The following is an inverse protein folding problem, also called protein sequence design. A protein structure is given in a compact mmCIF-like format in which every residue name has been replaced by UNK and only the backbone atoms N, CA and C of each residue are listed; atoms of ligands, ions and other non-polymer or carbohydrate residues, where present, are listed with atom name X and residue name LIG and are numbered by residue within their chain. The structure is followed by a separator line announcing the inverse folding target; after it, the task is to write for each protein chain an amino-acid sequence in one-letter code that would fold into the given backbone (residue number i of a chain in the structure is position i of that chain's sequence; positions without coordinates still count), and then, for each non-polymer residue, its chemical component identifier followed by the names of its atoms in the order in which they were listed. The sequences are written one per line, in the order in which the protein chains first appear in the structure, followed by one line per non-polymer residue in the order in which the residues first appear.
data_IF_618190905418
#
_entry.id   IF_618190905418
#
_cell.length_a   1.000
_cell.length_b   1.000
_cell.length_c   1.000
_cell.angle_alpha   90.00
_cell.angle_beta   90.00
_cell.angle_gamma   90.00
#
_symmetry.space_group_name_H-M   'P 1'
#
loop_
_entity.id
_entity.type
_entity.pdbx_description
1 polymer ?
#
# COMPACT_ATOMS: atom_id res chain seq x y z
N UNK A 1 -5.77 -28.04 -29.45
CA UNK A 1 -5.63 -27.03 -28.25
C UNK A 1 -4.61 -26.05 -28.36
N UNK A 2 -4.72 -25.03 -28.41
CA UNK A 2 -4.13 -23.79 -28.48
C UNK A 2 -3.38 -23.16 -26.98
N UNK A 3 -2.32 -22.38 -27.14
CA UNK A 3 -1.93 -21.91 -25.56
C UNK A 3 -3.07 -21.93 -25.01
N UNK A 4 -3.89 -20.69 -25.40
CA UNK A 4 -4.87 -20.34 -24.39
C UNK A 4 -5.52 -21.57 -23.54
N UNK A 5 -5.99 -22.15 -24.37
CA UNK A 5 -7.05 -23.67 -23.86
C UNK A 5 -5.94 -24.70 -22.74
N UNK A 6 -4.94 -24.25 -23.23
CA UNK A 6 -3.80 -25.37 -22.57
C UNK A 6 -3.59 -24.34 -20.84
N UNK A 7 -3.70 -23.42 -21.53
CA UNK A 7 -3.50 -22.53 -19.49
C UNK A 7 -4.82 -22.58 -19.22
N UNK A 8 -5.87 -22.67 -19.92
CA UNK A 8 -6.67 -22.26 -19.19
C UNK A 8 -7.30 -23.86 -18.25
N UNK A 9 -6.87 -24.80 -18.90
CA UNK A 9 -7.13 -26.03 -18.37
C UNK A 9 -6.14 -26.36 -16.97
N UNK A 10 -4.98 -25.50 -16.84
CA UNK A 10 -3.59 -25.25 -16.17
C UNK A 10 -4.54 -25.03 -15.46
N UNK A 11 -4.87 -23.84 -15.14
CA UNK A 11 -5.25 -23.11 -14.00
C UNK A 11 -6.64 -23.23 -13.71
N UNK A 12 -7.64 -23.79 -14.32
CA UNK A 12 -9.05 -24.33 -13.55
C UNK A 12 -8.02 -25.48 -12.58
N UNK A 13 -7.78 -26.16 -12.96
CA UNK A 13 -7.07 -27.60 -12.10
C UNK A 13 -6.01 -26.87 -10.74
N UNK A 14 -5.25 -25.90 -10.64
CA UNK A 14 -4.96 -24.99 -9.73
C UNK A 14 -5.67 -23.91 -8.81
N UNK A 15 -6.77 -23.86 -9.29
CA UNK A 15 -7.98 -22.95 -8.94
C UNK A 15 -7.90 -21.75 -9.30
N UNK A 16 -6.92 -21.06 -10.36
CA UNK A 16 -7.27 -19.74 -10.90
C UNK A 16 -8.21 -19.64 -12.20
N UNK A 17 -9.03 -19.16 -11.95
CA UNK A 17 -10.22 -18.28 -13.84
C UNK A 17 -9.10 -17.54 -14.34
N UNK A 18 -8.89 -17.87 -15.63
CA UNK A 18 -8.35 -17.11 -16.73
C UNK A 18 -9.03 -15.95 -16.50
N UNK A 19 -10.33 -15.82 -16.40
CA UNK A 19 -11.12 -14.72 -16.44
C UNK A 19 -10.84 -13.78 -15.23
N UNK A 20 -10.16 -14.19 -14.04
CA UNK A 20 -10.08 -13.24 -12.68
C UNK A 20 -11.18 -13.61 -12.04
N UNK A 21 -11.03 -13.51 -10.49
CA UNK A 21 -12.03 -13.05 -9.29
C UNK A 21 -13.05 -12.36 -10.24
N UNK A 22 -14.58 -12.49 -9.55
CA UNK A 22 -15.47 -11.26 -9.23
C UNK A 22 -15.19 -10.24 -9.04
N UNK A 23 -15.31 -9.07 -9.77
CA UNK A 23 -14.92 -8.19 -9.20
C UNK A 23 -16.03 -7.35 -8.07
N UNK A 24 -17.40 -7.83 -8.64
CA UNK A 24 -18.63 -7.49 -7.93
C UNK A 24 -18.59 -8.04 -6.36
N UNK A 25 -18.25 -9.27 -6.63
CA UNK A 25 -18.04 -10.49 -5.25
C UNK A 25 -17.08 -9.81 -4.23
N UNK A 26 -16.33 -10.02 -4.71
CA UNK A 26 -14.93 -9.47 -4.25
C UNK A 26 -15.22 -7.64 -3.25
N UNK A 27 -15.97 -6.98 -4.19
CA UNK A 27 -16.20 -5.37 -3.54
C UNK A 27 -16.99 -5.84 -2.39
N UNK A 28 -18.66 -6.76 -2.45
CA UNK A 28 -19.38 -6.93 -1.69
C UNK A 28 -18.61 -7.64 -0.48
N UNK A 29 -17.61 -8.57 -0.55
CA UNK A 29 -17.01 -9.20 0.46
C UNK A 29 -16.09 -8.05 1.29
N UNK A 30 -15.41 -7.65 0.77
CA UNK A 30 -14.88 -5.70 1.08
C UNK A 30 -15.32 -5.04 2.04
N UNK A 31 -16.81 -4.91 1.44
CA UNK A 31 -17.30 -3.79 1.99
C UNK A 31 -17.95 -4.54 3.70
N UNK A 32 -18.25 -5.62 3.21
CA UNK A 32 -18.64 -6.67 4.63
C UNK A 32 -17.55 -6.30 5.75
N UNK A 33 -16.60 -6.98 5.10
CA UNK A 33 -15.20 -6.80 6.34
C UNK A 33 -14.93 -5.47 6.80
N UNK A 34 -14.81 -4.28 5.72
CA UNK A 34 -14.51 -2.99 6.67
C UNK A 34 -15.97 -2.73 7.73
N UNK A 35 -16.62 -2.79 7.17
CA UNK A 35 -18.31 -2.81 7.76
C UNK A 35 -17.81 -3.39 9.86
N UNK A 36 -17.38 -4.57 9.25
CA UNK A 36 -17.58 -5.89 10.63
C UNK A 36 -16.50 -4.56 11.70
N UNK A 37 -14.90 -5.06 10.43
CA UNK A 37 -13.91 -3.83 11.20
C UNK A 37 -14.04 -2.23 11.86
N UNK A 38 -14.54 -1.17 11.42
CA UNK A 38 -15.16 -0.47 12.06
C UNK A 38 -16.34 -0.61 13.15
N UNK A 39 -17.10 -1.92 13.27
CA UNK A 39 -18.32 -1.49 14.20
C UNK A 39 -17.72 -2.79 15.52
N UNK A 40 -16.74 -3.17 15.24
CA UNK A 40 -16.21 -4.56 16.34
C UNK A 40 -14.53 -3.99 16.60
N UNK A 41 -15.02 -4.33 18.11
CA UNK A 41 -13.35 -4.56 18.61
C UNK A 41 -12.01 -5.72 17.96
N UNK A 42 -11.03 -5.43 17.44
CA UNK A 42 -10.06 -6.52 16.73
C UNK A 42 -10.41 -7.61 17.59
N UNK A 43 -10.60 -7.89 18.65
CA UNK A 43 -10.41 -8.95 19.35
C UNK A 43 -11.26 -9.89 19.54
N UNK A 44 -12.46 -9.12 19.02
CA UNK A 44 -14.28 -9.77 19.08
C UNK A 44 -14.41 -10.83 17.91
N UNK A 45 -15.47 -11.16 18.31
CA UNK A 45 -16.35 -12.25 17.42
C UNK A 45 -17.55 -11.55 16.70
N UNK A 46 -17.93 -11.55 15.49
CA UNK A 46 -17.27 -12.42 14.34
C UNK A 46 -16.16 -11.05 14.29
N UNK A 47 -14.99 -11.97 13.25
CA UNK A 47 -13.76 -11.54 13.22
C UNK A 47 -13.73 -10.45 11.83
N UNK A 48 -12.94 -9.21 11.54
CA UNK A 48 -12.17 -8.59 10.57
C UNK A 48 -11.36 -9.05 10.46
N UNK A 49 -10.69 -9.14 9.10
CA UNK A 49 -9.53 -9.30 8.52
C UNK A 49 -8.90 -7.95 8.09
N UNK A 50 -9.66 -7.15 7.72
CA UNK A 50 -8.96 -5.42 7.61
C UNK A 50 -9.24 -4.98 9.24
N UNK A 51 -8.09 -4.03 9.40
CA UNK A 51 -8.14 -3.49 10.82
C UNK A 51 -8.90 -2.34 11.33
N UNK A 52 -9.20 -1.62 10.29
CA UNK A 52 -9.87 -0.63 9.30
C UNK A 52 -9.78 0.32 11.00
N UNK A 53 -8.67 0.85 10.50
CA UNK A 53 -7.99 1.86 11.36
C UNK A 53 -8.48 3.36 12.21
N UNK A 54 -9.09 3.90 13.03
CA UNK A 54 -9.42 5.08 13.24
C UNK A 54 -8.24 6.54 12.97
N UNK A 55 -7.75 7.25 11.86
CA UNK A 55 -6.75 8.05 12.69
C UNK A 55 -6.48 9.49 13.36
N UNK A 56 -8.47 9.51 13.74
CA UNK A 56 -8.12 10.81 14.34
C UNK A 56 -8.10 12.20 13.41
N UNK A 57 -7.46 12.02 12.06
CA UNK A 57 -7.17 12.87 11.34
C UNK A 57 -7.87 13.22 10.19
N UNK A 58 -8.22 14.78 9.82
CA UNK A 58 -9.06 14.85 8.12
C UNK A 58 -8.15 15.66 7.77
N UNK A 59 -8.33 15.79 6.26
CA UNK A 59 -7.90 16.57 5.57
C UNK A 59 -8.02 17.99 6.11
N UNK A 60 -6.72 19.16 5.75
CA UNK A 60 -7.31 20.49 6.22
C UNK A 60 -8.04 21.46 5.22
N UNK A 61 -8.94 22.37 5.78
CA UNK A 61 -9.75 22.84 5.03
C UNK A 61 -9.34 23.52 4.25
N UNK A 62 -7.98 24.38 4.95
CA UNK A 62 -7.24 25.05 3.75
C UNK A 62 -6.07 24.26 3.94
N UNK A 63 -5.34 24.81 2.81
CA UNK A 63 -3.58 24.54 2.52
C UNK A 63 -3.14 25.77 3.43
N UNK A 64 -1.92 25.16 4.03
CA UNK A 64 -1.56 26.06 4.93
C UNK A 64 -0.84 26.79 4.47
N UNK A 65 0.05 27.84 4.99
CA UNK A 65 0.75 28.92 4.30
C UNK A 65 2.03 29.76 5.57
N UNK A 66 2.91 29.68 4.74
CA UNK A 66 3.88 30.59 5.83
C UNK A 66 4.15 29.78 7.09
N UNK A 67 4.21 28.26 6.65
CA UNK A 67 4.43 27.19 7.19
C UNK A 67 6.15 26.27 6.99
N UNK A 68 6.81 25.64 7.91
CA UNK A 68 7.62 25.05 8.09
C UNK A 68 7.39 23.92 9.24
N UNK A 69 7.15 22.76 8.60
CA UNK A 69 7.48 21.57 9.17
C UNK A 69 8.23 20.53 9.07
N UNK A 70 9.00 19.57 9.78
CA UNK A 70 9.95 18.47 10.06
C UNK A 70 8.88 16.98 9.47
N UNK A 71 9.46 16.59 8.56
CA UNK A 71 8.80 15.68 7.95
C UNK A 71 10.23 14.41 8.25
N UNK A 72 9.77 13.08 8.68
CA UNK A 72 9.89 11.76 8.71
C UNK A 72 9.06 11.16 7.85
N UNK A 73 10.19 10.31 7.21
CA UNK A 73 8.98 9.17 5.89
C UNK A 73 9.95 7.48 6.69
N UNK A 74 9.84 7.03 7.12
CA UNK A 74 10.05 5.68 7.84
C UNK A 74 9.54 4.24 7.34
N UNK A 75 9.54 3.72 6.24
CA UNK A 75 9.33 2.58 6.01
C UNK A 75 9.81 1.73 5.17
N UNK A 76 9.88 0.11 5.29
CA UNK A 76 10.82 -1.15 5.13
C UNK A 76 11.63 -0.56 4.89
N UNK A 77 13.22 -0.51 4.44
CA UNK A 77 14.39 -0.29 4.58
C UNK A 77 14.93 0.91 4.93
N UNK A 78 13.89 2.11 4.44
CA UNK A 78 14.55 2.86 4.15
C UNK A 78 14.06 4.19 5.44
N UNK A 79 15.00 5.02 5.60
CA UNK A 79 14.23 6.32 6.60
C UNK A 79 14.87 7.57 5.63
N UNK A 80 13.79 8.64 5.43
CA UNK A 80 13.95 9.44 5.11
C UNK A 80 13.51 10.96 5.88
N UNK A 81 14.19 11.92 6.00
CA UNK A 81 13.82 12.90 7.17
C UNK A 81 14.07 14.63 6.24
N UNK A 82 13.03 15.41 6.02
CA UNK A 82 13.23 16.74 5.23
C UNK A 82 13.16 17.91 6.60
N UNK A 83 12.60 18.68 5.87
CA UNK A 83 11.60 19.96 5.88
C UNK A 83 10.76 20.20 4.74
N UNK A 84 9.44 20.58 5.04
CA UNK A 84 8.30 20.95 3.95
C UNK A 84 7.98 22.20 4.25
N UNK A 85 8.75 23.12 3.83
CA UNK A 85 8.08 24.60 3.56
C UNK A 85 6.71 24.91 2.54
N UNK A 86 5.75 25.96 3.44
CA UNK A 86 4.69 26.04 2.29
C UNK A 86 4.63 27.38 2.05
N UNK A 87 4.81 28.23 1.18
CA UNK A 87 4.97 29.46 0.82
C UNK A 87 3.67 30.38 1.28
N UNK A 88 3.97 31.73 0.86
CA UNK A 88 2.68 32.46 0.97
C UNK A 88 1.59 32.05 -0.25
N UNK A 89 1.46 31.33 -0.55
CA UNK A 89 0.62 30.94 -1.72
C UNK A 89 0.14 29.36 -1.20
N UNK A 90 0.87 28.62 -0.32
CA UNK A 90 0.49 27.15 0.25
C UNK A 90 0.83 26.27 -0.93
N UNK A 91 2.35 26.86 -1.44
CA UNK A 91 2.62 25.57 -2.35
C UNK A 91 3.87 25.47 -1.66
N UNK A 92 4.03 24.02 -1.53
CA UNK A 92 5.01 23.13 -0.90
C UNK A 92 6.49 22.72 -1.42
N UNK A 93 7.77 23.07 -0.45
CA UNK A 93 8.71 23.01 -1.14
C UNK A 93 9.72 21.88 0.17
N UNK A 94 10.00 21.06 -0.66
CA UNK A 94 10.99 19.97 0.30
C UNK A 94 12.35 20.64 0.16
N UNK A 95 13.22 20.91 1.16
CA UNK A 95 14.42 21.14 1.56
C UNK A 95 15.20 19.99 2.71
N UNK A 96 16.23 20.07 2.43
CA UNK A 96 17.51 19.23 3.98
C UNK A 96 17.19 17.96 3.30
N UNK A 97 16.58 17.14 2.54
CA UNK A 97 16.50 16.15 2.24
C UNK A 97 17.17 15.43 2.44
N UNK A 98 17.51 14.23 3.43
CA UNK A 98 18.52 13.23 3.85
C UNK A 98 17.75 11.67 3.67
N UNK A 99 18.42 10.61 3.42
CA UNK A 99 18.36 9.54 3.59
C UNK A 99 19.38 8.55 3.90
N UNK A 100 18.74 7.52 4.58
CA UNK A 100 19.76 6.74 5.83
C UNK A 100 18.75 5.21 5.39
N UNK A 101 19.37 4.70 5.90
CA UNK A 101 18.80 3.02 6.47
C UNK A 101 18.27 3.38 7.69
N UNK A 102 17.04 2.33 7.79
CA UNK A 102 16.36 1.93 9.17
C UNK A 102 17.12 1.60 10.17
N UNK A 103 16.87 2.43 11.48
CA UNK A 103 17.68 1.51 12.61
C UNK A 103 16.99 0.20 12.74
N UNK A 104 17.52 -0.90 13.28
CA UNK A 104 17.38 -2.48 13.24
C UNK A 104 17.17 -3.10 12.16
N UNK A 105 17.88 -2.47 10.95
CA UNK A 105 17.98 -3.69 10.33
C UNK A 105 19.19 -4.32 10.43
N UNK A 106 20.38 -3.96 10.37
CA UNK A 106 21.45 -5.15 10.71
C UNK A 106 21.61 -5.41 11.63
N UNK A 107 21.27 -5.22 12.84
CA UNK A 107 21.12 -5.82 14.35
C UNK A 107 20.06 -5.22 15.31
N UNK A 108 19.89 -5.95 16.18
CA UNK A 108 18.64 -5.27 17.01
C UNK A 108 19.22 -4.00 17.92
N UNK A 109 18.72 -3.29 18.04
CA UNK A 109 18.11 -2.28 18.85
C UNK A 109 17.23 -2.25 20.10
N UNK A 110 18.15 -1.65 21.35
CA UNK A 110 17.47 -1.76 22.28
C UNK A 110 15.93 0.05 21.82
N UNK A 111 15.28 -0.11 23.11
CA UNK A 111 14.48 1.27 22.54
C UNK A 111 14.99 2.48 22.37
N UNK A 112 16.04 2.41 23.79
CA UNK A 112 17.02 3.94 23.87
C UNK A 112 18.05 3.89 22.71
N UNK A 113 18.27 2.88 22.12
CA UNK A 113 19.32 3.10 21.04
C UNK A 113 18.83 3.26 19.49
N UNK A 114 16.93 2.67 19.31
CA UNK A 114 16.75 3.12 18.65
C UNK A 114 15.79 4.75 18.18
N UNK A 115 15.49 5.04 19.23
CA UNK A 115 15.13 6.93 19.31
C UNK A 115 16.19 7.49 19.37
N UNK A 116 17.21 6.73 20.40
CA UNK A 116 18.38 8.44 20.05
C UNK A 116 19.44 8.08 18.73
N UNK A 117 19.15 6.93 17.67
CA UNK A 117 19.46 6.81 16.56
C UNK A 117 18.60 7.72 15.28
N UNK A 118 17.37 7.46 15.42
CA UNK A 118 16.60 8.52 14.80
C UNK A 118 16.80 10.00 15.23
N UNK A 119 16.84 9.87 16.39
CA UNK A 119 17.11 11.82 16.76
C UNK A 119 18.13 11.87 16.09
N UNK A 120 19.46 11.37 16.16
CA UNK A 120 20.15 11.06 15.59
C UNK A 120 20.45 11.99 13.65
N UNK A 121 19.76 11.22 13.35
CA UNK A 121 19.25 11.47 11.91
C UNK A 121 18.66 12.88 11.43
N UNK A 122 18.28 13.49 12.35
CA UNK A 122 17.37 15.17 12.24
C UNK A 122 18.05 16.01 13.03
N UNK A 123 19.66 15.83 12.96
CA UNK A 123 20.02 16.86 13.74
C UNK A 123 20.44 18.15 12.52
N UNK A 124 20.57 17.75 11.24
CA UNK A 124 20.47 18.28 10.22
C UNK A 124 19.18 19.69 10.24
N UNK A 125 17.98 19.16 10.79
CA UNK A 125 17.01 19.91 10.33
C UNK A 125 15.96 20.44 12.17
N UNK A 126 17.28 20.93 13.13
CA UNK A 126 17.53 21.31 14.60
C UNK A 126 17.09 22.94 14.20
N UNK A 127 16.24 23.76 14.87
CA UNK A 127 15.57 24.85 15.06
C UNK A 127 15.01 24.84 13.95
N UNK A 128 14.51 24.02 12.82
CA UNK A 128 13.81 24.37 11.39
C UNK A 128 12.18 24.29 11.59
N UNK A 129 11.93 23.73 12.74
CA UNK A 129 10.37 23.64 13.04
C UNK A 129 10.09 23.07 14.68
N UNK A 130 8.92 23.32 15.10
CA UNK A 130 8.25 22.62 16.29
C UNK A 130 8.14 21.68 16.10
N UNK A 131 6.97 21.72 15.03
CA UNK A 131 5.85 21.19 14.45
C UNK A 131 6.43 19.30 13.44
N UNK A 132 6.71 18.14 14.11
CA UNK A 132 6.98 16.78 13.22
C UNK A 132 6.02 16.22 12.87
N UNK A 133 5.79 15.68 11.34
CA UNK A 133 5.07 14.71 11.01
C UNK A 133 6.08 13.86 10.92
N UNK A 134 5.34 12.52 11.27
CA UNK A 134 6.51 11.17 10.92
C UNK A 134 4.96 9.99 10.22
N UNK A 135 5.66 10.05 8.93
CA UNK A 135 5.49 8.92 8.90
C UNK A 135 5.62 7.77 8.96
N UNK A 136 4.79 6.58 9.72
CA UNK A 136 5.45 5.42 10.00
C UNK A 136 5.40 3.90 10.06
N UNK A 137 5.32 3.49 8.83
CA UNK A 137 4.51 2.22 7.73
C UNK A 137 4.85 0.92 8.59
N UNK A 138 4.75 0.68 9.60
CA UNK A 138 4.41 -0.29 10.71
C UNK A 138 3.26 -0.14 11.10
N UNK A 139 2.63 -1.37 11.50
CA UNK A 139 1.40 -1.65 12.51
C UNK A 139 1.68 -0.30 13.90
N UNK A 140 0.61 0.12 13.76
CA UNK A 140 0.34 1.00 15.22
C UNK A 140 -1.00 1.38 15.15
N UNK A 141 -1.17 1.35 16.55
CA UNK A 141 -2.53 2.10 17.34
C UNK A 141 -2.42 3.35 17.52
N UNK A 142 -3.22 4.27 16.78
CA UNK A 142 -3.68 5.79 16.68
C UNK A 142 -4.01 6.09 17.77
N UNK A 143 -3.38 6.95 18.75
CA UNK A 143 -3.79 7.94 19.86
C UNK A 143 -4.85 8.73 19.70
N UNK A 144 -6.19 9.02 19.76
CA UNK A 144 -6.73 10.84 19.87
C UNK A 144 -6.35 12.05 19.62
N UNK A 145 -4.63 11.55 19.99
CA UNK A 145 -3.55 12.90 20.83
C UNK A 145 -2.66 12.72 19.08
N UNK A 146 -3.00 12.02 18.18
CA UNK A 146 -2.37 11.39 16.86
C UNK A 146 -0.72 10.88 17.12
N UNK A 147 -0.62 10.37 18.66
CA UNK A 147 0.60 9.67 18.90
C UNK A 147 0.42 8.41 18.67
N UNK A 148 1.72 7.34 17.97
CA UNK A 148 1.22 5.87 17.45
C UNK A 148 2.09 5.05 18.40
N UNK A 149 1.40 3.52 18.89
CA UNK A 149 1.38 2.63 19.62
C UNK A 149 2.28 1.64 18.45
N UNK A 150 3.37 1.46 18.93
CA UNK A 150 3.72 0.08 17.92
C UNK A 150 3.22 -0.88 18.36
N UNK A 151 2.37 -1.72 17.12
CA UNK A 151 1.65 -3.56 17.77
C UNK A 151 2.96 -4.32 17.15
N UNK A 152 3.63 -4.11 15.95
CA UNK A 152 4.28 -4.95 15.81
C UNK A 152 5.13 -3.95 14.59
N UNK A 153 6.45 -4.44 13.82
CA UNK A 153 7.05 -4.44 12.91
C UNK A 153 7.04 -5.64 11.83
N UNK A 154 6.53 -4.99 10.71
CA UNK A 154 6.40 -6.05 9.91
C UNK A 154 8.09 -5.61 9.04
N UNK A 155 8.29 -6.84 7.98
CA UNK A 155 9.80 -6.65 7.59
C UNK A 155 10.81 -6.48 8.92
N UNK A 156 11.93 -6.67 8.49
CA UNK A 156 13.41 -7.26 8.98
C UNK A 156 13.90 -6.33 10.65
N UNK A 157 12.77 -5.60 10.93
CA UNK A 157 13.11 -4.37 12.02
C UNK A 157 13.39 -5.12 13.10
N UNK A 158 14.75 -5.36 13.50
CA UNK A 158 15.26 -5.98 15.06
C UNK A 158 15.00 -4.78 16.24
N UNK A 159 14.04 -4.65 16.59
CA UNK A 159 14.16 -3.93 18.05
C UNK A 159 12.42 -4.12 18.37
N UNK A 160 13.16 -5.40 19.07
CA UNK A 160 11.41 -5.52 19.70
C UNK A 160 10.94 -4.82 21.12
N UNK A 161 12.10 -3.98 22.00
CA UNK A 161 12.14 -3.42 23.17
C UNK A 161 10.78 -2.34 22.33
N UNK A 162 10.86 -1.77 21.16
CA UNK A 162 10.07 -0.68 20.99
C UNK A 162 8.25 -0.95 20.86
N UNK A 163 8.19 -2.19 20.27
CA UNK A 163 6.65 -2.56 20.57
C UNK A 163 6.23 -2.00 21.92
N UNK A 164 4.98 -1.83 22.12
CA UNK A 164 4.05 -1.28 22.95
C UNK A 164 4.58 0.33 22.89
N UNK A 165 5.87 0.77 22.16
CA UNK A 165 6.06 2.13 22.64
C UNK A 165 5.22 3.28 22.21
N UNK A 166 5.37 4.67 22.36
CA UNK A 166 4.70 5.62 21.77
C UNK A 166 5.39 6.39 21.38
N UNK A 167 5.65 6.44 19.65
CA UNK A 167 6.92 6.86 18.85
C UNK A 167 7.11 8.06 19.20
N UNK A 168 6.15 9.21 18.98
CA UNK A 168 5.98 10.41 18.97
C UNK A 168 6.78 10.94 20.53
N UNK A 169 6.19 10.28 21.22
CA UNK A 169 6.28 10.47 23.20
C UNK A 169 7.89 9.99 23.04
N UNK A 170 8.32 9.00 22.45
CA UNK A 170 9.82 8.49 22.76
C UNK A 170 10.62 9.48 21.36
N UNK A 171 10.64 9.78 20.67
CA UNK A 171 11.52 10.62 19.92
C UNK A 171 11.60 12.02 20.60
N UNK A 172 10.19 12.62 21.43
CA UNK A 172 10.49 14.15 21.89
C UNK A 172 11.08 13.89 22.40
N UNK A 173 11.64 12.80 23.91
CA UNK A 173 12.22 12.67 24.83
C UNK A 173 13.89 12.33 24.38
N UNK A 174 14.00 11.46 22.87
CA UNK A 174 15.29 11.70 22.40
C UNK A 174 15.92 12.83 22.13
N UNK A 175 14.73 13.27 21.14
CA UNK A 175 15.06 15.29 21.10
C UNK A 175 15.74 15.58 21.80
N UNK A 176 14.63 15.94 23.15
CA UNK A 176 15.21 16.82 24.18
C UNK A 176 16.79 16.44 24.75
N UNK A 177 17.08 15.02 24.34
CA UNK A 177 18.04 14.76 25.22
C UNK A 177 19.02 14.88 24.69
N UNK A 178 18.93 15.33 23.90
CA UNK A 178 20.26 16.20 22.52
C UNK A 178 20.18 17.57 21.95
N UNK A 179 19.62 17.89 22.98
CA UNK A 179 19.27 19.61 23.36
C UNK A 179 18.66 20.20 22.81
N UNK A 180 17.20 19.69 21.67
CA UNK A 180 16.24 20.08 21.30
C UNK A 180 15.30 20.85 22.11
N UNK A 181 14.63 22.14 21.73
CA UNK A 181 13.42 22.08 22.33
C UNK A 181 12.27 21.08 21.87
N UNK A 182 11.30 21.10 23.22
CA UNK A 182 10.46 19.83 23.07
C UNK A 182 9.37 20.66 21.68
N UNK A 183 9.46 19.48 20.94
CA UNK A 183 8.65 19.61 20.16
C UNK A 183 6.99 20.29 19.95
N UNK A 184 6.31 20.87 19.69
CA UNK A 184 5.06 21.37 19.55
C UNK A 184 4.09 20.09 20.12
N UNK A 185 4.30 19.28 18.75
CA UNK A 185 3.56 18.21 18.30
C UNK A 185 4.58 17.30 17.28
N UNK A 186 4.53 16.38 17.47
CA UNK A 186 4.80 14.69 16.61
C UNK A 186 3.46 14.39 16.47
N UNK A 187 3.01 14.11 15.30
CA UNK A 187 1.95 13.61 14.88
C UNK A 187 2.07 12.43 13.75
N UNK A 188 1.87 11.09 13.98
CA UNK A 188 2.06 9.84 13.40
C UNK A 188 0.96 9.33 12.60
N UNK A 189 1.68 8.85 11.54
CA UNK A 189 0.12 8.43 10.47
C UNK A 189 0.93 7.24 9.82
N UNK A 190 -0.13 6.74 8.90
CA UNK A 190 0.63 5.25 8.42
C UNK A 190 0.62 6.43 6.94
N UNK A 191 1.34 5.48 5.97
CA UNK A 191 1.90 6.34 4.08
C UNK A 191 0.69 6.16 3.95
N UNK A 192 -0.53 5.77 3.63
CA UNK A 192 -1.48 5.19 2.43
C UNK A 192 -2.75 6.66 3.31
N UNK A 193 -2.97 6.97 4.42
CA UNK A 193 -3.33 8.15 4.86
C UNK A 193 -2.35 9.60 4.46
N UNK A 194 -1.34 9.17 4.60
CA UNK A 194 -0.15 10.43 4.28
C UNK A 194 -0.42 10.76 2.87
N UNK A 195 -0.56 9.54 1.96
CA UNK A 195 -0.62 10.11 0.56
C UNK A 195 -2.32 10.35 0.30
N UNK A 196 -3.52 9.91 1.02
CA UNK A 196 -4.60 10.46 1.08
C UNK A 196 -4.27 11.94 1.33
N UNK A 197 -3.95 12.37 2.38
CA UNK A 197 -3.99 13.99 2.53
C UNK A 197 -3.21 14.24 1.56
N UNK A 198 -2.35 14.28 0.81
CA UNK A 198 -1.79 14.47 -0.46
C UNK A 198 -2.70 14.99 -1.34
N UNK A 199 -3.53 13.93 -1.35
CA UNK A 199 -4.36 14.29 -2.78
C UNK A 199 -5.18 14.86 -1.96
N UNK A 200 -5.52 15.27 -1.23
CA UNK A 200 -6.56 15.92 -0.64
C UNK A 200 -6.34 17.48 -0.64
N UNK A 201 -5.13 18.00 -0.90
CA UNK A 201 -4.21 19.30 -1.11
C UNK A 201 -4.21 19.41 -2.32
N UNK A 202 -3.95 18.67 -2.98
CA UNK A 202 -4.25 19.10 -4.46
C UNK A 202 -5.05 19.82 -4.82
N UNK A 203 -4.99 21.12 -4.99
CA UNK A 203 -5.50 22.39 -5.17
C UNK A 203 -5.54 22.98 -6.70
N UNK A 204 -6.60 21.70 -7.65
CA UNK A 204 -7.19 22.16 -9.07
C UNK A 204 -7.69 22.70 -9.57
N UNK A 205 -7.29 24.20 -9.96
CA UNK A 205 -8.10 24.97 -10.18
C UNK A 205 -9.20 24.48 -11.14
N UNK A 206 -11.02 25.15 -10.81
CA UNK A 206 -11.39 24.48 -11.12
C UNK A 206 -12.34 22.75 -10.98
N UNK A 207 -11.74 22.38 -10.08
CA UNK A 207 -11.51 21.10 -9.91
C UNK A 207 -12.33 20.78 -8.04
N UNK A 208 -12.92 20.34 -8.20
CA UNK A 208 -13.74 19.70 -6.59
C UNK A 208 -14.01 18.57 -6.58
N UNK A 209 -13.59 17.99 -5.47
CA UNK A 209 -13.85 16.53 -5.58
C UNK A 209 -14.73 16.17 -4.23
N UNK A 210 -15.61 15.30 -4.11
CA UNK A 210 -16.74 14.57 -3.20
C UNK A 210 -16.04 13.84 -1.97
N UNK A 211 -15.21 13.25 -1.73
CA UNK A 211 -14.65 12.84 -1.33
C UNK A 211 -12.92 12.46 -1.44
N UNK A 212 -12.16 11.92 -1.00
CA UNK A 212 -10.64 11.24 -0.82
C UNK A 212 -10.45 9.59 -0.57
N UNK A 213 -9.57 8.95 -1.23
CA UNK A 213 -9.19 8.05 -0.83
C UNK A 213 -7.52 7.74 -1.32
N UNK A 214 -6.45 6.86 -0.75
CA UNK A 214 -5.13 6.75 -0.80
C UNK A 214 -5.07 5.23 -1.14
N UNK A 215 -4.59 4.75 -2.14
CA UNK A 215 -4.12 3.82 -2.85
C UNK A 215 -2.38 3.61 -2.18
N UNK A 216 -1.84 2.75 -1.47
CA UNK A 216 -0.50 2.24 -1.77
C UNK A 216 -0.49 0.63 -2.79
N UNK A 217 0.03 0.73 -3.71
CA UNK A 217 0.25 -0.86 -3.96
C UNK A 217 1.67 -0.57 -4.96
N UNK A 218 3.00 -0.82 -3.84
CA UNK A 218 4.48 -0.81 -4.04
C UNK A 218 4.57 -2.59 -3.84
N UNK A 219 5.93 -2.61 -2.76
CA UNK A 219 5.92 -3.72 -1.85
C UNK A 219 5.08 -4.19 -1.56
N UNK A 220 4.51 -3.42 -1.07
CA UNK A 220 2.51 -4.04 0.19
C UNK A 220 2.00 -3.53 -0.42
N UNK A 221 0.74 -3.52 0.08
CA UNK A 221 -0.96 -3.22 -0.36
C UNK A 221 -1.45 -2.59 0.55
N UNK A 222 -1.60 -1.77 0.49
CA UNK A 222 -2.77 -0.88 1.60
C UNK A 222 -4.24 0.24 1.02
N UNK A 223 -5.27 0.49 2.07
CA UNK A 223 -5.85 1.26 1.24
C UNK A 223 -6.28 2.53 2.56
N UNK A 224 -6.42 3.87 2.03
CA UNK A 224 -7.44 4.56 3.22
C UNK A 224 -8.68 5.32 2.51
N UNK A 225 -9.89 5.78 3.28
CA UNK A 225 -10.83 6.47 2.57
C UNK A 225 -11.50 7.27 3.60
N UNK A 226 -12.27 8.52 3.99
CA UNK A 226 -12.53 9.40 4.62
C UNK A 226 -13.79 8.38 5.09
N UNK A 227 -14.18 8.03 6.09
CA UNK A 227 -15.37 7.96 7.01
C UNK A 227 -16.19 8.82 7.59
N UNK A 228 -17.68 8.62 6.37
CA UNK A 228 -18.46 9.76 7.07
C UNK A 228 -19.26 9.16 8.22
N UNK A 229 -19.42 9.20 9.82
CA UNK A 229 -20.27 8.83 10.61
C UNK A 229 -19.67 8.15 11.66
N UNK A 230 -20.40 7.71 12.79
CA UNK A 230 -19.56 7.19 13.80
C UNK A 230 -19.05 5.79 13.58
N UNK A 231 -18.14 5.54 14.07
CA UNK A 231 -17.19 4.12 14.01
C UNK A 231 -17.28 4.14 15.77
N UNK A 232 -18.08 2.90 15.60
CA UNK A 232 -18.81 2.09 16.94
C UNK A 232 -17.33 1.34 17.97
N UNK A 233 -16.28 1.23 17.16
CA UNK A 233 -15.31 0.64 18.08
C UNK A 233 -14.28 1.59 18.76
N UNK A 234 -14.45 2.90 17.84
CA UNK A 234 -14.12 4.17 18.82
C UNK A 234 -14.94 5.11 19.59
N UNK A 235 -15.71 4.68 19.45
CA UNK A 235 -17.42 5.32 20.99
C UNK A 235 -16.17 5.41 22.37
N UNK A 236 -16.18 4.33 22.79
CA UNK A 236 -15.17 4.06 23.93
C UNK A 236 -13.96 5.29 24.08
N UNK A 237 -13.39 6.24 23.41
CA UNK A 237 -12.82 6.69 23.56
C UNK A 237 -12.94 7.67 24.36
N UNK A 238 -12.24 8.61 25.24
CA UNK A 238 -12.41 10.22 25.93
C UNK A 238 -12.72 11.09 25.40
N UNK A 239 -11.85 11.48 24.03
CA UNK A 239 -12.49 12.36 22.96
C UNK A 239 -13.94 12.00 22.31
N UNK A 240 -14.82 13.22 21.76
CA UNK A 240 -15.45 13.17 21.05
C UNK A 240 -15.21 12.86 19.60
N UNK A 241 -15.83 12.00 19.27
CA UNK A 241 -15.80 11.05 17.69
C UNK A 241 -15.80 12.38 16.59
N UNK A 242 -14.91 13.31 15.71
CA UNK A 242 -15.73 13.97 14.28
C UNK A 242 -16.33 13.40 13.78
N UNK A 243 -17.37 14.04 13.20
CA UNK A 243 -17.87 13.91 12.10
C UNK A 243 -17.63 13.11 11.11
N UNK A 244 -16.53 13.30 10.65
CA UNK A 244 -15.53 12.09 9.70
C UNK A 244 -14.20 12.01 10.28
N UNK A 245 -13.77 11.10 9.47
CA UNK A 245 -11.80 10.79 9.77
C UNK A 245 -11.33 10.09 8.55
N UNK A 246 -10.33 9.68 8.64
CA UNK A 246 -9.46 8.98 7.46
C UNK A 246 -9.23 7.89 8.37
N UNK A 247 -9.67 6.37 7.38
CA UNK A 247 -9.97 5.44 8.38
C UNK A 247 -8.42 4.43 7.27
N UNK A 248 -7.38 3.94 7.98
CA UNK A 248 -7.24 3.04 7.36
C UNK A 248 -7.28 2.00 7.10
N UNK A 249 -7.49 1.27 6.48
CA UNK A 249 -8.08 0.01 5.91
C UNK A 249 -7.08 -1.01 6.34
N UNK A 250 -5.64 -1.42 6.16
CA UNK A 250 -4.88 -2.16 6.66
C UNK A 250 -6.13 -3.53 5.67
N UNK A 251 -5.87 -3.43 4.67
CA UNK A 251 -6.63 -4.12 3.15
C UNK A 251 -5.40 -5.24 2.85
N UNK A 252 -4.18 -4.57 3.05
CA UNK A 252 -3.49 -6.08 2.68
C UNK A 252 -3.82 -7.34 3.73
N UNK A 253 -4.60 -7.23 4.71
CA UNK A 253 -4.73 -8.47 5.34
C UNK A 253 -6.30 -9.38 5.10
N UNK A 254 -7.01 -8.47 4.06
CA UNK A 254 -7.89 -8.96 3.91
C UNK A 254 -7.97 -10.59 3.51
N UNK A 255 -8.71 -11.53 3.85
CA UNK A 255 -9.00 -13.18 3.63
C UNK A 255 -9.75 -13.94 3.23
N UNK A 256 -10.81 -13.12 3.06
CA UNK A 256 -12.56 -13.61 2.35
C UNK A 256 -11.77 -13.66 1.20
N UNK A 257 -11.00 -14.41 0.50
CA UNK A 257 -10.63 -14.46 -0.97
C UNK A 257 -10.55 -15.92 -1.52
N UNK A 258 -11.04 -16.15 -2.67
CA UNK A 258 -10.50 -17.33 -2.87
C UNK A 258 -9.13 -17.84 -3.30
N UNK A 259 -8.29 -18.12 -2.65
CA UNK A 259 -6.93 -18.70 -3.26
C UNK A 259 -6.26 -19.64 -4.12
N UNK A 260 -6.04 -19.88 -4.84
CA UNK A 260 -5.51 -20.28 -5.18
C UNK A 260 -4.13 -21.44 -5.08
N UNK A 261 -3.97 -22.39 -5.72
CA UNK A 261 -3.10 -23.87 -4.72
C UNK A 261 -1.44 -22.95 -5.12
N UNK A 262 -1.04 -21.74 -6.06
CA UNK A 262 -0.38 -21.35 -5.75
C UNK A 262 0.07 -19.98 -4.37
N UNK A 263 -1.32 -19.57 -4.36
CA UNK A 263 -1.31 -18.70 -3.23
C UNK A 263 -0.70 -19.28 -1.98
N UNK A 264 -1.49 -20.62 -2.11
CA UNK A 264 -1.41 -21.22 -0.30
C UNK A 264 -0.20 -21.88 -0.57
N UNK A 265 0.25 -22.61 -1.29
CA UNK A 265 1.98 -23.42 -1.42
C UNK A 265 3.02 -22.06 -1.10
N UNK A 266 2.78 -20.88 -1.33
CA UNK A 266 3.71 -19.89 -1.84
C UNK A 266 3.63 -19.08 -0.29
N UNK A 267 2.36 -19.10 0.57
CA UNK A 267 2.28 -18.55 1.61
C UNK A 267 3.03 -19.18 2.46
N UNK A 268 2.78 -20.60 2.60
CA UNK A 268 3.74 -21.45 3.62
C UNK A 268 4.81 -20.80 3.79
N UNK A 269 6.30 -20.52 2.57
CA UNK A 269 7.08 -19.96 2.12
C UNK A 269 7.62 -18.77 3.12
N UNK A 270 6.62 -18.14 3.45
CA UNK A 270 6.88 -16.71 4.08
C UNK A 270 6.91 -16.39 5.30
N UNK A 271 7.13 -15.37 5.74
CA UNK A 271 7.64 -14.87 7.23
C UNK A 271 5.94 -14.90 8.15
N UNK A 272 5.12 -14.66 7.31
CA UNK A 272 3.64 -14.85 8.00
C UNK A 272 2.44 -15.47 7.14
N UNK A 273 3.03 -16.68 7.33
CA UNK A 273 1.68 -18.09 6.85
C UNK A 273 0.27 -17.43 7.29
N UNK A 274 -0.20 -17.74 6.62
CA UNK A 274 -1.89 -17.53 6.80
C UNK A 274 -2.78 -15.96 6.94
N UNK A 275 -1.84 -14.90 6.97
CA UNK A 275 -1.45 -13.53 7.32
C UNK A 275 -1.29 -12.74 5.90
N UNK A 276 -1.89 -11.43 5.72
CA UNK A 276 -1.99 -10.47 4.24
C UNK A 276 -2.14 -11.02 3.16
N UNK A 277 -3.11 -11.95 3.27
CA UNK A 277 -3.63 -12.87 2.13
C UNK A 277 -3.58 -12.01 0.70
N UNK A 278 -4.54 -11.20 0.66
CA UNK A 278 -5.05 -9.69 -0.76
C UNK A 278 -3.67 -9.33 -0.99
N UNK A 279 -2.27 -8.95 0.11
CA UNK A 279 -1.47 -8.30 -0.25
C UNK A 279 -0.68 -9.02 -0.83
N UNK A 280 0.06 -10.48 -0.38
CA UNK A 280 0.23 -11.87 -1.28
C UNK A 280 0.04 -12.34 -2.33
N UNK A 281 -1.40 -12.13 -2.68
CA UNK A 281 -2.27 -12.14 -4.22
C UNK A 281 -1.53 -10.46 -4.89
N UNK A 282 -1.31 -9.55 -4.22
CA UNK A 282 -1.12 -8.40 -5.43
C UNK A 282 0.15 -7.75 -5.21
N UNK A 283 0.80 -7.55 -4.24
CA UNK A 283 1.74 -6.27 -4.16
C UNK A 283 3.07 -7.15 -4.43
N UNK A 284 3.96 -6.35 -5.08
CA UNK A 284 5.00 -6.37 -5.21
C UNK A 284 5.99 -6.89 -4.49
N UNK A 285 6.31 -7.35 -3.46
CA UNK A 285 6.84 -8.58 -2.66
C UNK A 285 6.97 -9.83 -3.25
N UNK A 286 5.68 -10.10 -3.69
CA UNK A 286 4.99 -11.47 -3.74
C UNK A 286 4.34 -12.24 -5.28
N UNK A 287 3.73 -10.96 -5.54
CA UNK A 287 3.31 -11.46 -6.88
C UNK A 287 4.62 -12.16 -7.98
N UNK A 288 5.55 -11.58 -7.85
CA UNK A 288 6.40 -12.73 -8.99
C UNK A 288 6.82 -13.65 -8.22
N UNK A 289 7.31 -13.63 -7.02
CA UNK A 289 7.20 -15.04 -6.66
C UNK A 289 6.26 -16.43 -6.32
N UNK A 290 4.90 -16.03 -6.53
CA UNK A 290 3.55 -16.80 -6.56
C UNK A 290 3.36 -17.30 -7.91
N UNK A 291 3.85 -16.29 -9.04
CA UNK A 291 4.10 -16.49 -10.84
C UNK A 291 5.21 -17.47 -10.93
N UNK A 292 6.21 -17.68 -10.29
CA UNK A 292 7.12 -18.11 -10.50
C UNK A 292 6.81 -19.55 -9.93
N UNK A 293 6.18 -20.06 -8.90
CA UNK A 293 5.61 -21.15 -9.14
C UNK A 293 4.99 -21.53 -9.21
N UNK A 294 3.97 -20.76 -10.47
CA UNK A 294 3.11 -21.43 -11.14
C UNK A 294 4.03 -21.95 -12.27
N UNK A 295 5.09 -21.33 -12.87
CA UNK A 295 5.74 -21.40 -14.14
C UNK A 295 6.56 -23.06 -13.79
N UNK A 296 7.07 -22.71 -12.56
CA UNK A 296 7.88 -24.36 -12.40
C UNK A 296 7.01 -25.54 -12.55
N UNK A 297 5.32 -24.91 -11.76
CA UNK A 297 4.34 -26.51 -12.01
C UNK A 297 4.32 -26.68 -13.18
N UNK A 298 3.74 -25.35 -14.27
CA UNK A 298 3.80 -25.57 -15.68
C UNK A 298 4.62 -26.31 -16.40
N UNK A 299 6.20 -26.12 -16.41
CA UNK A 299 7.25 -26.87 -16.56
C UNK A 299 7.03 -28.74 -16.33
N UNK A 300 6.38 -29.25 -15.00
CA UNK A 300 6.10 -29.89 -14.39
C UNK A 300 5.27 -30.79 -15.17
N UNK A 301 4.11 -30.16 -15.80
CA UNK A 301 2.83 -30.69 -16.34
C UNK A 301 2.89 -30.73 -17.59
N UNK A 302 4.13 -30.00 -18.44
CA UNK A 302 4.46 -30.10 -19.97
C UNK A 302 3.57 -29.19 -20.75
N UNK A 303 3.56 -28.21 -20.24
CA UNK A 303 3.20 -26.63 -20.97
C UNK A 303 3.99 -26.34 -21.20
N UNK A 304 5.10 -25.90 -21.40
CA UNK A 304 6.71 -26.17 -22.09
C UNK A 304 7.56 -27.07 -22.96
N UNK A 305 7.88 -26.61 -23.56
CA UNK A 305 9.31 -27.53 -24.24
C UNK A 305 10.57 -28.50 -23.29
N UNK A 306 10.48 -29.54 -23.23
CA UNK A 306 11.89 -29.66 -22.85
C UNK A 306 12.92 -28.79 -22.59
N UNK A 307 13.24 -28.33 -23.40
CA UNK A 307 14.57 -27.28 -23.99
C UNK A 307 13.93 -25.85 -23.12
N UNK A 308 12.77 -25.83 -22.90
CA UNK A 308 12.35 -24.31 -22.17
C UNK A 308 12.65 -24.84 -20.60
N UNK A 309 11.76 -25.81 -20.26
CA UNK A 309 11.78 -25.99 -19.22
C UNK A 309 13.25 -26.38 -18.24
N UNK A 310 14.18 -26.81 -19.13
CA UNK A 310 15.16 -27.01 -18.69
C UNK A 310 16.08 -25.61 -18.49
N UNK A 311 16.02 -24.67 -19.58
CA UNK A 311 16.07 -23.60 -19.60
C UNK A 311 15.20 -22.16 -18.22
N UNK A 312 14.49 -22.50 -17.87
CA UNK A 312 13.30 -21.44 -16.86
C UNK A 312 13.85 -22.48 -15.69
N UNK A 313 14.40 -23.71 -15.34
CA UNK A 313 14.95 -24.20 -13.86
C UNK A 313 15.80 -23.75 -13.72
N UNK A 314 16.93 -23.45 -14.68
CA UNK A 314 17.97 -23.20 -14.78
C UNK A 314 18.23 -21.88 -14.50
N UNK A 315 17.51 -21.18 -14.74
CA UNK A 315 16.73 -19.39 -14.25
C UNK A 315 16.76 -19.46 -12.97
N UNK A 316 15.88 -20.16 -12.18
CA UNK A 316 15.90 -20.43 -10.77
C UNK A 316 14.25 -19.78 -10.73
N UNK A 317 14.51 -18.82 -9.56
CA UNK A 317 12.97 -18.80 -8.81
C UNK A 317 13.28 -16.84 -9.02
N UNK A 318 12.00 -16.27 -9.81
CA UNK A 318 12.30 -15.21 -9.87
C UNK A 318 11.41 -14.11 -9.55
N UNK A 319 11.20 -12.93 -9.44
CA UNK A 319 10.20 -11.91 -8.84
C UNK A 319 9.44 -11.07 -9.76
N UNK A 320 8.75 -9.87 -9.29
CA UNK A 320 7.66 -8.68 -9.97
C UNK A 320 8.37 -8.60 -11.42
N UNK A 321 10.06 -7.87 -10.95
CA UNK A 321 10.55 -7.18 -11.64
C UNK A 321 11.52 -8.47 -13.20
N UNK A 322 11.37 -9.45 -12.90
CA UNK A 322 11.87 -10.29 -14.25
C UNK A 322 10.71 -10.81 -14.88
N UNK A 323 9.15 -10.72 -14.24
CA UNK A 323 8.57 -11.31 -14.46
C UNK A 323 7.75 -9.88 -15.64
N UNK A 324 7.83 -8.76 -14.77
CA UNK A 324 7.72 -7.18 -15.81
C UNK A 324 8.49 -7.20 -17.47
N UNK A 325 9.95 -7.10 -16.50
CA UNK A 325 11.00 -6.83 -17.90
C UNK A 325 10.56 -7.71 -19.36
N UNK A 326 10.10 -9.57 -18.59
CA UNK A 326 9.11 -10.10 -19.65
C UNK A 326 8.39 -10.06 -20.75
N UNK A 327 7.31 -9.17 -19.59
CA UNK A 327 5.64 -8.73 -20.30
C UNK A 327 6.03 -7.49 -21.24
N UNK A 328 7.26 -6.64 -21.05
CA UNK A 328 7.78 -5.33 -22.04
C UNK A 328 8.13 -5.69 -22.67
N UNK A 329 9.25 -6.69 -23.04
CA UNK A 329 9.51 -6.99 -23.71
C UNK A 329 10.46 -8.74 -23.82
N UNK A 330 9.09 -9.55 -24.30
CA UNK A 330 9.47 -11.10 -24.24
C UNK A 330 10.16 -11.55 -24.98
N UNK A 331 10.95 -11.43 -26.75
CA UNK A 331 12.20 -11.34 -27.40
C UNK A 331 13.39 -10.50 -27.06
N UNK A 332 13.49 -10.33 -25.23
CA UNK A 332 14.82 -9.25 -25.06
C UNK A 332 15.76 -10.27 -23.91
N UNK A 333 16.66 -10.90 -24.77
CA UNK A 333 17.50 -12.19 -24.38
C UNK A 333 18.53 -11.62 -22.94
N UNK A 334 18.78 -10.00 -22.93
CA UNK A 334 19.72 -9.26 -21.81
C UNK A 334 18.43 -9.67 -20.21
N UNK A 335 17.50 -10.12 -20.49
CA UNK A 335 16.48 -10.72 -19.48
C UNK A 335 16.58 -11.98 -18.55
N UNK A 336 16.70 -12.19 -17.52
CA UNK A 336 16.35 -13.33 -17.55
C UNK A 336 15.41 -14.21 -18.10
N UNK A 337 13.98 -14.19 -17.83
CA UNK A 337 13.42 -14.72 -18.75
C UNK A 337 13.62 -15.23 -20.06
N UNK A 338 13.77 -13.90 -20.85
CA UNK A 338 14.10 -13.62 -21.95
C UNK A 338 15.07 -14.37 -22.57
N UNK A 339 16.46 -14.46 -21.68
CA UNK A 339 17.27 -15.36 -21.86
C UNK A 339 17.16 -17.08 -22.05
N UNK A 340 15.86 -17.44 -20.89
CA UNK A 340 15.51 -18.87 -20.75
C UNK A 340 14.95 -19.37 -21.81
N UNK A 341 13.99 -18.66 -22.89
CA UNK A 341 13.34 -19.13 -23.55
C UNK A 341 14.26 -18.38 -24.92
N UNK A 342 15.59 -18.04 -24.96
CA UNK A 342 16.46 -17.74 -26.23
C UNK A 342 16.12 -18.94 -27.26
N UNK A 343 15.76 -19.04 -28.51
CA UNK A 343 15.59 -19.98 -29.08
C UNK A 343 14.86 -20.84 -29.01
N UNK A 344 13.82 -21.09 -28.00
CA UNK A 344 12.65 -21.44 -27.88
C UNK A 344 11.30 -20.95 -29.16
N UNK A 345 10.40 -22.41 -29.18
CA UNK A 345 9.54 -22.43 -29.78
C UNK A 345 8.49 -21.00 -30.02
N UNK A 346 7.73 -20.77 -30.35
CA UNK A 346 6.52 -19.30 -30.18
C UNK A 346 5.96 -19.76 -29.57
N UNK A 347 5.71 -20.97 -29.59
CA UNK A 347 4.22 -21.67 -28.33
C UNK A 347 5.14 -21.51 -27.03
N UNK A 348 5.95 -21.58 -26.62
CA UNK A 348 6.60 -21.57 -25.43
C UNK A 348 6.68 -19.93 -24.92
N UNK A 349 6.70 -18.74 -26.08
CA UNK A 349 6.83 -17.68 -25.46
C UNK A 349 5.24 -17.66 -25.45
N UNK A 350 4.70 -17.65 -26.17
CA UNK A 350 2.80 -17.95 -26.01
C UNK A 350 2.72 -17.86 -24.55
N UNK A 351 3.09 -19.29 -24.46
CA UNK A 351 2.76 -19.74 -23.02
C UNK A 351 2.96 -19.43 -21.26
N UNK A 352 4.16 -18.96 -22.11
CA UNK A 352 4.63 -18.02 -20.67
C UNK A 352 4.51 -16.62 -20.34
N UNK A 353 4.16 -15.64 -21.75
CA UNK A 353 2.89 -14.30 -21.35
C UNK A 353 2.49 -14.78 -20.82
N UNK A 354 1.38 -15.07 -21.69
CA UNK A 354 -0.41 -15.52 -20.54
C UNK A 354 -0.39 -16.28 -19.69
N UNK A 355 0.33 -17.10 -18.93
CA UNK A 355 0.88 -17.41 -18.12
C UNK A 355 1.20 -16.31 -16.71
N UNK A 356 2.08 -15.42 -17.05
CA UNK A 356 2.38 -14.31 -16.28
C UNK A 356 1.60 -13.22 -16.44
N UNK A 357 0.60 -13.39 -17.18
CA UNK A 357 -0.12 -11.58 -17.70
C UNK A 357 -1.46 -12.19 -17.09
N UNK A 358 -2.04 -13.45 -16.92
CA UNK A 358 -2.73 -14.01 -16.33
C UNK A 358 -2.86 -13.28 -14.78
N UNK A 359 -1.60 -13.70 -13.90
CA UNK A 359 -1.53 -13.04 -12.41
C UNK A 359 -1.37 -11.64 -12.44
N UNK A 360 -1.03 -10.36 -13.63
CA UNK A 360 -1.54 -9.22 -13.81
C UNK A 360 -2.67 -8.77 -13.68
N UNK A 361 -3.74 -9.33 -14.51
CA UNK A 361 -5.21 -8.97 -14.81
C UNK A 361 -5.77 -9.22 -13.26
N UNK A 362 -5.35 -10.76 -12.99
CA UNK A 362 -5.44 -10.92 -11.49
C UNK A 362 -5.89 -9.67 -10.07
N UNK A 363 -3.88 -9.24 -10.06
CA UNK A 363 -3.70 -8.29 -9.14
C UNK A 363 -5.04 -6.86 -10.22
N UNK A 364 -4.95 -6.46 -11.23
CA UNK A 364 -5.53 -5.34 -11.74
C UNK A 364 -7.36 -5.62 -11.09
N UNK A 365 -7.90 -6.86 -11.35
CA UNK A 365 -9.00 -7.04 -10.84
C UNK A 365 -9.48 -6.64 -9.10
N UNK A 366 -8.21 -7.41 -8.07
CA UNK A 366 -8.65 -7.09 -6.77
C UNK A 366 -7.74 -5.91 -6.50
N UNK A 367 -6.85 -5.46 -7.00
CA UNK A 367 -6.78 -3.38 -6.78
C UNK A 367 -7.69 -2.42 -6.79
N UNK A 368 -8.46 -2.83 -8.25
CA UNK A 368 -9.71 -2.56 -8.89
C UNK A 368 -10.82 -2.63 -7.58
N UNK A 369 -11.06 -3.65 -7.15
CA UNK A 369 -12.00 -4.20 -5.87
C UNK A 369 -11.77 -3.15 -4.76
N UNK A 370 -10.66 -3.06 -4.41
CA UNK A 370 -10.20 -2.47 -3.12
C UNK A 370 -10.40 -0.60 -3.56
N UNK A 371 -9.98 0.27 -4.91
CA UNK A 371 -10.42 1.40 -4.91
C UNK A 371 -12.24 1.78 -5.26
N UNK A 372 -13.01 0.72 -5.23
CA UNK A 372 -13.92 0.49 -5.56
C UNK A 372 -14.30 0.32 -3.92
N UNK A 373 -14.35 -0.20 -3.40
CA UNK A 373 -14.68 -0.34 -2.21
C UNK A 373 -14.44 0.57 -1.26
N UNK A 374 -13.34 1.82 -1.05
CA UNK A 374 -13.59 2.58 -0.72
C UNK A 374 -14.00 3.46 -0.95
N UNK A 375 -14.24 3.98 -2.73
CA UNK A 375 -15.20 4.84 -3.19
C UNK A 375 -16.22 4.98 -2.63
N UNK A 376 -17.09 3.10 -2.74
CA UNK A 376 -18.24 3.32 -1.87
C UNK A 376 -18.34 3.12 -0.67
N UNK A 377 -17.66 2.72 -0.01
CA UNK A 377 -17.71 3.25 1.49
C UNK A 377 -17.44 4.89 1.87
N UNK A 378 -16.80 5.75 1.30
CA UNK A 378 -17.14 7.10 1.31
C UNK A 378 -18.83 7.97 1.73
N UNK A 379 -18.94 6.90 0.46
CA UNK A 379 -20.86 7.63 0.25
C UNK A 379 -20.93 8.55 -0.85
N UNK A 380 -19.69 9.09 -1.42
CA UNK A 380 -19.76 10.02 -1.88
C UNK A 380 -19.13 9.47 -3.80
N UNK A 381 -19.34 10.81 -4.51
CA UNK A 381 -19.02 10.29 -5.55
C UNK A 381 -20.49 10.15 -6.73
N UNK A 382 -21.55 10.51 -6.20
CA UNK A 382 -22.59 10.14 -7.28
C UNK A 382 -22.91 10.92 -8.35
N UNK A 383 -22.16 12.50 -8.05
CA UNK A 383 -21.89 13.59 -8.92
C UNK A 383 -20.62 13.67 -9.50
N UNK A 384 -20.92 13.59 -10.97
CA UNK A 384 -19.53 13.56 -11.86
C UNK A 384 -18.99 14.67 -12.15
N UNK A 385 -19.57 15.64 -11.60
CA UNK A 385 -18.58 17.15 -11.30
C UNK A 385 -18.14 16.65 -10.23
N UNK A 386 -18.51 16.28 -8.66
CA UNK A 386 -17.57 16.09 -7.50
C UNK A 386 -16.91 14.70 -7.62
N UNK A 387 -16.12 14.29 -7.86
CA UNK A 387 -15.77 12.73 -7.94
C UNK A 387 -14.92 12.57 -6.77
N UNK A 388 -14.72 11.08 -6.70
CA UNK A 388 -14.00 10.90 -5.39
C UNK A 388 -12.60 10.97 -6.01
N UNK A 389 -11.52 11.82 -5.48
CA UNK A 389 -10.08 11.41 -5.64
C UNK A 389 -9.22 10.51 -5.15
N UNK A 390 -8.73 9.74 -5.79
CA UNK A 390 -7.89 8.33 -5.07
C UNK A 390 -6.48 8.60 -5.72
N UNK A 391 -5.78 9.16 -4.78
CA UNK A 391 -4.39 9.23 -4.84
C UNK A 391 -3.60 7.99 -5.04
N UNK A 392 -2.96 7.25 -5.61
CA UNK A 392 -2.36 6.23 -5.82
C UNK A 392 -1.09 6.39 -6.16
N UNK A 393 -0.15 5.52 -5.06
CA UNK A 393 0.97 5.10 -5.12
C UNK A 393 2.00 4.06 -4.86
N UNK A 394 3.15 4.05 -5.91
CA UNK A 394 3.77 2.90 -5.29
C UNK A 394 3.76 2.15 -6.94
N UNK A 395 5.49 1.84 -7.01
CA UNK A 395 6.17 1.19 -8.30
C UNK A 395 5.39 0.42 -9.12
N UNK A 396 4.70 -0.38 -8.47
CA UNK A 396 3.94 -2.25 -8.77
C UNK A 396 2.73 -0.99 -9.73
N UNK A 397 2.20 -0.22 -9.17
CA UNK A 397 0.84 0.36 -9.38
C UNK A 397 1.07 0.98 -11.19
N UNK A 398 2.72 1.89 -10.72
CA UNK A 398 2.62 2.43 -12.22
C UNK A 398 3.35 2.16 -13.46
N UNK A 399 4.37 0.67 -12.91
CA UNK A 399 5.61 0.03 -13.69
C UNK A 399 5.05 -1.46 -14.50
N UNK A 400 4.15 -1.78 -13.30
CA UNK A 400 4.00 -3.17 -14.01
C UNK A 400 3.07 -3.04 -15.35
N UNK A 401 3.66 -4.24 -16.46
CA UNK A 401 2.87 -4.27 -17.58
C UNK A 401 1.49 -4.08 -17.75
N UNK A 402 0.86 -3.06 -18.39
CA UNK A 402 -0.79 -3.26 -18.54
C UNK A 402 -1.59 -2.80 -16.90
N UNK A 403 -1.12 -2.97 -15.82
CA UNK A 403 -1.62 -3.21 -14.45
C UNK A 403 -2.35 -1.81 -14.13
N UNK A 404 -2.07 -0.39 -14.97
CA UNK A 404 -2.92 0.71 -14.41
C UNK A 404 -3.85 1.00 -15.37
N UNK A 405 -3.40 0.27 -16.71
CA UNK A 405 -4.81 0.46 -17.55
C UNK A 405 -6.18 -0.51 -17.23
N UNK A 406 -5.47 -1.56 -16.86
CA UNK A 406 -6.63 -2.27 -16.90
C UNK A 406 -7.37 -2.40 -15.08
N UNK A 407 -6.44 -1.37 -13.95
CA UNK A 407 -7.47 -1.16 -12.96
C UNK A 407 -8.61 -0.02 -13.46
N UNK A 408 -7.97 1.02 -14.24
CA UNK A 408 -8.68 1.80 -15.02
C UNK A 408 -9.52 1.17 -15.55
N UNK A 409 -10.13 0.20 -16.49
CA UNK A 409 -11.28 0.07 -17.15
C UNK A 409 -12.07 -1.06 -16.50
N UNK A 410 -11.32 -1.96 -15.42
CA UNK A 410 -12.69 -2.18 -14.60
C UNK A 410 -13.15 -1.31 -13.39
N UNK A 411 -12.47 0.27 -12.85
CA UNK A 411 -13.03 0.91 -12.07
C UNK A 411 -14.15 1.38 -13.25
N UNK A 412 -14.04 1.94 -14.44
CA UNK A 412 -14.70 2.67 -15.56
C UNK A 412 -15.95 1.68 -15.06
N UNK A 413 -15.95 -0.01 -15.46
CA UNK A 413 -17.49 -0.87 -15.37
C UNK A 413 -18.14 -1.11 -14.11
N UNK A 414 -17.15 -1.04 -12.93
CA UNK A 414 -17.78 -1.21 -12.01
C UNK A 414 -18.18 -0.24 -11.67
N UNK A 415 -17.36 0.78 -11.22
CA UNK A 415 -18.61 2.18 -10.41
C UNK A 415 -18.96 2.93 -11.26
N UNK A 416 -18.53 3.33 -12.34
CA UNK A 416 -19.10 4.15 -13.68
C UNK A 416 -20.25 3.67 -14.25
N UNK A 417 -20.22 2.64 -14.92
CA UNK A 417 -21.04 1.86 -15.83
C UNK A 417 -22.52 0.99 -14.93
N UNK A 418 -22.06 0.61 -13.85
CA UNK A 418 -22.68 -0.65 -13.21
C UNK A 418 -23.27 0.31 -11.67
N UNK A 419 -22.30 1.25 -10.68
CA UNK A 419 -22.92 2.09 -10.11
C UNK A 419 -23.29 3.62 -10.13
N UNK A 420 -22.89 3.93 -11.12
CA UNK A 420 -22.94 5.49 -11.42
C UNK A 420 -22.31 6.67 -10.29
N UNK A 421 -21.27 6.08 -9.81
CA UNK A 421 -20.38 6.70 -9.07
C UNK A 421 -19.13 7.04 -9.80
N UNK A 422 -18.46 8.22 -9.37
CA UNK A 422 -17.47 8.54 -10.26
C UNK A 422 -16.68 9.05 -8.72
N UNK A 423 -15.15 8.25 -9.77
CA UNK A 423 -13.58 8.54 -9.33
C UNK A 423 -13.01 9.12 -9.77
N UNK A 424 -11.81 9.77 -9.78
CA UNK A 424 -10.61 10.07 -10.86
C UNK A 424 -9.45 9.73 -9.95
N UNK A 425 -8.42 8.99 -10.43
CA UNK A 425 -7.12 8.56 -9.93
C UNK A 425 -6.42 9.77 -10.73
N UNK A 426 -5.21 10.42 -9.21
CA UNK A 426 -4.72 11.52 -9.42
C UNK A 426 -3.05 10.68 -8.72
N UNK A 427 -1.87 11.46 -9.44
CA UNK A 427 -0.84 11.19 -9.36
C UNK A 427 0.12 12.49 -8.58
N UNK A 428 0.75 12.32 -7.75
CA UNK A 428 1.51 13.57 -6.93
C UNK A 428 2.72 12.81 -6.43
N UNK A 429 4.06 13.72 -6.87
CA UNK A 429 5.36 13.12 -6.60
C UNK A 429 5.81 13.79 -4.84
N UNK A 430 6.02 12.73 -4.28
CA UNK A 430 6.46 12.66 -2.95
C UNK A 430 5.71 13.21 -2.27
N UNK A 431 4.13 12.33 -2.28
CA UNK A 431 3.16 12.26 -2.27
C UNK A 431 2.65 11.91 -0.36
N UNK A 432 3.59 10.93 0.44
CA UNK A 432 4.01 10.30 1.61
C UNK A 432 4.46 11.84 2.04
N UNK A 433 5.62 11.96 1.39
CA UNK A 433 6.23 13.33 2.08
C UNK A 433 4.98 14.88 2.81
N UNK A 434 4.46 15.07 1.49
CA UNK A 434 3.45 16.45 1.39
C UNK A 434 2.44 15.93 2.48
N UNK A 435 1.43 14.69 2.05
CA UNK A 435 0.77 14.54 3.26
C UNK A 435 1.04 14.30 4.75
N UNK A 436 2.38 13.90 4.88
CA UNK A 436 3.03 14.24 6.30
C UNK A 436 2.93 15.32 6.82
N UNK A 437 3.78 16.33 5.86
CA UNK A 437 3.99 17.57 6.51
C UNK A 437 2.27 18.35 6.30
N UNK A 438 1.33 18.17 5.75
CA UNK A 438 0.07 18.37 6.18
C UNK A 438 -0.24 17.52 7.41
N UNK A 439 -0.64 16.73 7.59
CA UNK A 439 -0.86 15.78 8.77
C UNK A 439 -0.55 16.73 9.98
N UNK A 440 0.98 17.16 10.27
CA UNK A 440 1.71 17.52 11.49
C UNK A 440 1.39 19.18 11.31
N UNK A 441 0.43 20.39 10.45
CA UNK A 441 0.17 21.19 10.29
C UNK A 441 -1.80 21.08 11.07
N UNK A 442 -2.02 20.11 10.55
CA UNK A 442 -3.68 20.33 10.59
C UNK A 442 -4.09 19.58 12.12
N UNK A 443 -3.07 19.19 12.88
CA UNK A 443 -3.49 18.91 13.95
C UNK A 443 -3.43 19.58 15.05
#
# INVERSE_FOLDING_TARGET
MNSYERLAAFAARYGISVNGPDISGVIDALLYDMQLGLDCPQDSLPHASQQMIPTWTNPPECVPKNETVIVIDAGGTNFRSCSVRFDNEGRPSIENLERRSMPGIEREYSKKEFFDTIASYLEHLKGKSAKIGFCFSYAMKITPENDGQVINFSKEIKAKEVIGSFVGASLSDALCSRGWEKPEKVVMLNDTAAALLAGASQNIEGKRFGSYAGLILGTGLNTAYIEYGPIKKAQHSARTLPESQIVVCEAGMFDKLVRSFFDTEYDKTTNTPGMYVLEKMCSGAYLGGVASLAVKTACKEGLFSEKTCKALSAAGEFGLYDMDRFLHTPYRTDTLLGAALAGAEEDDYDMLYLLLDMFVDRCARLASSIIAAAVIKSGKGKNPSMPVSVLCEGTTFYKTHNLRARIMGYINTELIQKRHLYCEIVTLDNAVVLGTALAAVSA
#
